data_IF_657334148604
#
_entry.id   IF_657334148604
#
_cell.length_a   1.000
_cell.length_b   1.000
_cell.length_c   1.000
_cell.angle_alpha   90.00
_cell.angle_beta   90.00
_cell.angle_gamma   90.00
#
_symmetry.space_group_name_H-M   'P 1'
#
loop_
_entity.id
_entity.type
_entity.pdbx_description
1 polymer ?
#
# COMPACT_ATOMS: atom_id res chain seq x y z
N UNK A 1 17.10 -19.62 -41.00
CA UNK A 1 15.83 -19.56 -40.15
C UNK A 1 14.91 -18.58 -39.73
N UNK A 2 13.93 -18.23 -41.07
CA UNK A 2 12.90 -17.37 -40.74
C UNK A 2 11.56 -17.38 -40.37
N UNK A 3 11.20 -16.92 -39.40
CA UNK A 3 9.37 -17.41 -39.04
C UNK A 3 8.93 -15.93 -38.87
N UNK A 4 7.54 -15.52 -40.09
CA UNK A 4 7.09 -14.29 -39.76
C UNK A 4 6.15 -14.13 -38.75
N UNK A 5 6.06 -12.48 -38.95
CA UNK A 5 5.07 -11.65 -37.66
C UNK A 5 3.77 -11.58 -38.83
N UNK A 6 3.20 -12.63 -38.38
CA UNK A 6 1.49 -11.89 -38.94
C UNK A 6 0.91 -10.76 -37.76
N UNK A 7 0.90 -9.80 -38.86
CA UNK A 7 -0.13 -8.38 -38.44
C UNK A 7 -1.28 -8.59 -38.94
N UNK A 8 -2.45 -8.50 -37.94
CA UNK A 8 -4.10 -8.62 -38.09
C UNK A 8 -4.37 -6.73 -38.39
N UNK A 9 -4.17 -6.52 -39.94
CA UNK A 9 -5.02 -5.45 -39.94
C UNK A 9 -6.18 -5.53 -39.71
N UNK A 10 -7.28 -4.32 -39.00
CA UNK A 10 -8.68 -4.02 -39.55
C UNK A 10 -8.85 -2.90 -40.23
N UNK A 11 -9.38 -3.10 -40.90
CA UNK A 11 -10.21 -2.55 -41.99
C UNK A 11 -11.35 -1.84 -41.45
N UNK A 12 -11.52 -0.47 -41.42
CA UNK A 12 -13.02 0.35 -41.73
C UNK A 12 -13.25 -0.09 -42.60
N UNK A 13 -14.64 -0.31 -43.22
CA UNK A 13 -15.94 0.43 -43.68
C UNK A 13 -17.16 -0.28 -43.70
N UNK A 14 -18.29 1.14 -43.72
CA UNK A 14 -19.18 1.05 -44.40
C UNK A 14 -20.55 0.22 -44.52
N UNK A 15 -21.46 0.70 -43.63
CA UNK A 15 -22.78 0.79 -44.42
C UNK A 15 -23.55 0.57 -45.85
N UNK A 16 -24.56 -0.38 -46.24
CA UNK A 16 -25.05 -0.16 -47.44
C UNK A 16 -26.32 -1.09 -47.25
N UNK A 17 -27.62 -1.01 -47.22
CA UNK A 17 -28.84 -1.92 -47.05
C UNK A 17 -28.80 -2.28 -48.40
N UNK A 18 -29.40 -3.21 -48.65
CA UNK A 18 -30.77 -3.79 -49.20
C UNK A 18 -31.38 -5.04 -49.18
N UNK A 19 -32.23 -4.97 -49.62
CA UNK A 19 -33.80 -6.13 -49.27
C UNK A 19 -33.52 -7.28 -49.99
N UNK A 20 -34.02 -8.29 -49.34
CA UNK A 20 -34.41 -9.68 -50.41
C UNK A 20 -34.63 -11.37 -49.69
N UNK A 21 -35.48 -11.24 -49.67
CA UNK A 21 -36.94 -12.42 -48.93
C UNK A 21 -36.00 -14.05 -48.84
N UNK A 22 -36.25 -14.64 -48.04
CA UNK A 22 -37.08 -15.91 -47.93
C UNK A 22 -35.89 -17.34 -47.99
N UNK A 23 -36.27 -18.51 -47.03
CA UNK A 23 -36.24 -19.69 -46.92
C UNK A 23 -35.20 -20.17 -45.74
N UNK A 24 -36.00 -21.03 -45.45
CA UNK A 24 -35.31 -21.92 -44.07
C UNK A 24 -34.77 -22.97 -43.89
N UNK A 25 -33.45 -23.51 -43.34
CA UNK A 25 -33.41 -24.97 -43.33
C UNK A 25 -32.38 -24.67 -42.01
N UNK A 26 -32.99 -25.24 -40.56
CA UNK A 26 -32.58 -25.73 -39.45
C UNK A 26 -30.96 -26.69 -39.60
N UNK A 27 -29.80 -26.19 -38.88
CA UNK A 27 -28.97 -26.70 -38.41
C UNK A 27 -28.59 -26.27 -36.69
N UNK A 28 -28.58 -27.08 -36.58
CA UNK A 28 -28.51 -26.81 -34.47
C UNK A 28 -26.71 -26.53 -34.68
N UNK A 29 -26.45 -25.02 -34.20
CA UNK A 29 -25.49 -24.59 -33.91
C UNK A 29 -25.90 -24.33 -31.91
N UNK A 30 -24.77 -24.79 -31.85
CA UNK A 30 -24.81 -24.74 -30.18
C UNK A 30 -24.38 -23.21 -29.65
N UNK A 31 -25.49 -22.39 -29.42
CA UNK A 31 -25.56 -21.19 -28.44
C UNK A 31 -24.38 -21.26 -27.89
N UNK A 32 -23.02 -20.30 -27.86
CA UNK A 32 -21.99 -19.77 -26.84
C UNK A 32 -22.96 -19.71 -25.18
N UNK A 33 -22.13 -20.51 -24.10
CA UNK A 33 -22.58 -20.08 -23.51
C UNK A 33 -22.53 -18.73 -22.71
N UNK A 34 -23.99 -18.10 -22.51
CA UNK A 34 -23.91 -16.56 -21.74
C UNK A 34 -22.62 -16.47 -20.71
N UNK A 35 -21.69 -15.14 -20.54
CA UNK A 35 -21.23 -15.15 -19.79
C UNK A 35 -21.75 -14.09 -18.70
N UNK A 36 -22.18 -14.70 -17.60
CA UNK A 36 -22.67 -14.66 -16.69
C UNK A 36 -22.12 -13.34 -16.07
N UNK A 37 -22.91 -12.41 -15.91
CA UNK A 37 -22.97 -10.73 -15.31
C UNK A 37 -21.49 -11.18 -14.27
N UNK A 38 -20.80 -9.77 -14.27
CA UNK A 38 -19.70 -9.79 -13.01
C UNK A 38 -20.85 -9.75 -11.28
N UNK A 39 -21.80 -9.29 -11.42
CA UNK A 39 -22.40 -9.20 -10.37
C UNK A 39 -22.84 -10.87 -9.84
N UNK A 40 -23.06 -11.40 -10.74
CA UNK A 40 -23.84 -12.97 -10.81
C UNK A 40 -22.54 -13.87 -10.38
N UNK A 41 -21.58 -13.30 -11.28
CA UNK A 41 -20.28 -14.25 -10.91
C UNK A 41 -20.13 -14.26 -9.06
N UNK A 42 -20.00 -12.46 -8.71
CA UNK A 42 -19.86 -12.30 -7.29
C UNK A 42 -20.55 -12.88 -6.30
N UNK A 43 -22.12 -12.98 -6.40
CA UNK A 43 -22.85 -13.80 -6.21
C UNK A 43 -22.54 -15.55 -5.71
N UNK A 44 -21.86 -15.74 -7.12
CA UNK A 44 -21.65 -17.69 -7.04
C UNK A 44 -20.49 -17.82 -6.30
N UNK A 45 -19.24 -16.55 -6.41
CA UNK A 45 -18.19 -16.19 -5.54
C UNK A 45 -18.31 -17.02 -3.86
N UNK A 46 -19.30 -16.13 -3.46
CA UNK A 46 -19.87 -16.11 -1.91
C UNK A 46 -20.20 -17.51 -2.20
N UNK A 47 -21.59 -17.97 -2.94
CA UNK A 47 -21.74 -19.24 -2.57
C UNK A 47 -20.67 -20.10 -2.55
N UNK A 48 -19.75 -20.24 -3.51
CA UNK A 48 -18.40 -21.08 -3.08
C UNK A 48 -17.45 -21.20 -2.62
N UNK A 49 -17.86 -20.20 -1.53
CA UNK A 49 -16.49 -19.62 -0.52
C UNK A 49 -15.17 -19.08 -1.18
N UNK A 50 -15.40 -18.39 -2.70
CA UNK A 50 -13.93 -18.43 -3.29
C UNK A 50 -13.44 -17.05 -2.71
N UNK A 51 -12.33 -16.94 -2.27
CA UNK A 51 -12.18 -15.55 -1.34
C UNK A 51 -11.28 -15.05 -2.89
N UNK A 52 -10.54 -15.63 -3.34
CA UNK A 52 -9.72 -14.85 -4.37
C UNK A 52 -10.65 -14.51 -5.62
N UNK A 53 -11.02 -14.80 -6.19
CA UNK A 53 -12.26 -15.06 -6.86
C UNK A 53 -12.99 -13.36 -6.53
N UNK A 54 -13.52 -13.57 -5.30
CA UNK A 54 -14.25 -12.28 -4.53
C UNK A 54 -13.56 -11.24 -4.85
N UNK A 55 -11.92 -11.20 -4.13
CA UNK A 55 -11.06 -10.13 -4.34
C UNK A 55 -11.24 -9.83 -6.09
N UNK A 56 -10.78 -10.91 -6.90
CA UNK A 56 -10.61 -10.35 -8.27
C UNK A 56 -11.68 -9.56 -8.76
N UNK A 57 -12.87 -9.65 -8.35
CA UNK A 57 -13.99 -8.87 -8.67
C UNK A 57 -14.59 -7.82 -8.33
N UNK A 58 -13.74 -7.87 -7.04
CA UNK A 58 -14.00 -6.54 -6.15
C UNK A 58 -12.61 -5.19 -6.79
N UNK A 59 -11.55 -6.06 -7.32
CA UNK A 59 -10.59 -5.27 -7.72
C UNK A 59 -10.42 -4.58 -9.35
N UNK A 60 -11.91 -5.18 -9.94
CA UNK A 60 -12.81 -4.37 -11.18
C UNK A 60 -13.79 -3.83 -11.32
N UNK A 61 -13.63 -3.66 -9.86
CA UNK A 61 -14.94 -2.64 -9.36
C UNK A 61 -16.40 -3.37 -9.58
N UNK A 62 -16.49 -4.90 -9.79
CA UNK A 62 -18.17 -5.35 -9.51
C UNK A 62 -18.79 -4.79 -8.58
N UNK A 63 -20.08 -4.37 -8.85
CA UNK A 63 -21.16 -3.99 -8.17
C UNK A 63 -21.57 -5.12 -6.34
N UNK A 64 -21.37 -4.75 -5.82
CA UNK A 64 -22.25 -5.34 -4.61
C UNK A 64 -23.52 -5.50 -4.53
N UNK A 65 -24.02 -4.38 -5.19
CA UNK A 65 -25.70 -4.51 -5.33
C UNK A 65 -26.57 -5.63 -5.51
N UNK A 66 -26.18 -7.02 -5.35
CA UNK A 66 -26.58 -8.08 -6.13
C UNK A 66 -27.31 -8.70 -4.94
N UNK A 67 -28.51 -9.92 -5.31
CA UNK A 67 -29.46 -10.53 -4.05
C UNK A 67 -29.93 -11.89 -4.94
N UNK A 68 -29.81 -13.02 -3.90
CA UNK A 68 -30.06 -14.37 -4.65
C UNK A 68 -31.53 -13.78 -4.80
N UNK A 69 -32.49 -15.17 -5.27
CA UNK A 69 -33.89 -15.12 -5.27
C UNK A 69 -34.87 -15.18 -4.22
N UNK A 70 -33.85 -14.92 -3.35
CA UNK A 70 -34.60 -15.02 -1.18
C UNK A 70 -34.60 -13.30 -1.33
N UNK A 71 -33.89 -12.58 -2.18
CA UNK A 71 -33.42 -11.47 -1.59
C UNK A 71 -32.06 -11.07 -0.49
N UNK A 72 -31.72 -12.28 -0.30
CA UNK A 72 -30.01 -12.26 0.83
C UNK A 72 -28.84 -11.54 -0.25
N UNK A 73 -28.32 -10.45 0.00
CA UNK A 73 -27.26 -9.87 -0.21
C UNK A 73 -26.32 -10.66 0.18
N UNK A 74 -25.32 -10.28 -0.47
CA UNK A 74 -23.65 -11.04 -0.38
C UNK A 74 -23.20 -11.07 0.89
N UNK A 75 -24.03 -10.83 2.17
CA UNK A 75 -23.91 -10.55 3.40
C UNK A 75 -24.39 -11.54 3.79
N UNK A 76 -25.72 -11.94 3.70
CA UNK A 76 -26.75 -12.71 4.32
C UNK A 76 -26.43 -14.22 3.88
N UNK A 77 -25.71 -14.23 2.26
CA UNK A 77 -25.25 -15.73 2.32
C UNK A 77 -23.63 -15.96 2.79
N UNK A 78 -22.56 -14.71 2.82
CA UNK A 78 -21.46 -15.47 3.46
C UNK A 78 -21.75 -15.90 4.91
N UNK A 79 -22.60 -14.80 5.83
CA UNK A 79 -23.03 -15.38 6.99
C UNK A 79 -23.90 -16.84 7.64
N UNK A 80 -24.79 -17.23 5.89
CA UNK A 80 -25.38 -18.61 6.16
C UNK A 80 -24.38 -19.67 5.68
N UNK A 81 -23.39 -19.05 5.56
CA UNK A 81 -22.13 -20.36 4.77
C UNK A 81 -21.13 -20.23 6.25
N UNK A 82 -21.06 -19.33 7.13
CA UNK A 82 -20.46 -19.43 8.29
C UNK A 82 -19.00 -19.46 8.09
N UNK A 83 -18.26 -19.04 6.84
CA UNK A 83 -17.00 -18.93 6.71
C UNK A 83 -16.62 -17.32 7.47
N UNK A 84 -15.50 -17.39 8.25
CA UNK A 84 -14.75 -15.90 8.53
C UNK A 84 -14.49 -15.09 7.66
N UNK A 85 -13.56 -16.05 6.74
CA UNK A 85 -12.66 -14.94 6.16
C UNK A 85 -13.55 -14.46 4.90
N UNK A 86 -14.64 -15.45 4.17
CA UNK A 86 -15.74 -14.95 3.60
C UNK A 86 -16.47 -13.62 3.76
N UNK A 87 -16.62 -13.55 4.86
CA UNK A 87 -17.61 -12.60 5.81
C UNK A 87 -16.99 -11.53 5.77
N UNK A 88 -15.88 -11.64 6.35
CA UNK A 88 -15.13 -10.37 6.42
C UNK A 88 -14.39 -9.81 5.09
N UNK A 89 -14.21 -10.30 4.46
CA UNK A 89 -14.02 -10.08 3.06
C UNK A 89 -15.18 -9.35 2.74
N UNK A 90 -16.12 -9.67 2.36
CA UNK A 90 -17.59 -9.25 2.09
C UNK A 90 -17.88 -7.58 2.82
N UNK A 91 -17.65 -8.03 4.43
CA UNK A 91 -17.65 -6.55 5.12
C UNK A 91 -17.31 -5.55 4.64
N UNK A 92 -15.37 -5.90 4.74
CA UNK A 92 -14.45 -4.98 4.23
C UNK A 92 -15.11 -4.56 2.60
N UNK A 93 -14.95 -4.97 1.82
CA UNK A 93 -15.56 -4.45 0.71
C UNK A 93 -16.61 -4.66 0.09
N UNK A 94 -18.22 -4.52 0.51
CA UNK A 94 -19.20 -3.94 -0.14
C UNK A 94 -19.84 -3.86 1.32
N UNK A 95 -19.73 -4.13 2.61
CA UNK A 95 -20.17 -3.66 3.67
C UNK A 95 -20.70 -2.49 4.24
N UNK A 96 -19.75 -1.62 4.18
CA UNK A 96 -20.27 -0.13 4.55
C UNK A 96 -21.09 0.25 2.72
N UNK A 97 -20.39 0.23 2.02
CA UNK A 97 -20.53 1.20 0.82
C UNK A 97 -21.94 0.59 0.49
N UNK A 98 -22.82 -0.32 0.27
CA UNK A 98 -24.09 -1.22 0.28
C UNK A 98 -24.82 -1.42 1.64
N UNK A 99 -24.56 -0.97 2.08
CA UNK A 99 -25.31 -0.74 3.67
C UNK A 99 -25.88 -2.72 4.06
N UNK A 100 -25.05 -3.56 3.53
CA UNK A 100 -25.42 -4.52 3.37
C UNK A 100 -25.94 -4.89 5.02
N UNK A 101 -25.23 -4.58 5.92
CA UNK A 101 -25.78 -5.01 7.48
C UNK A 101 -27.16 -4.30 7.83
N UNK A 102 -27.66 -3.39 7.28
CA UNK A 102 -28.85 -2.65 7.70
C UNK A 102 -30.43 -3.34 6.74
N UNK A 103 -30.01 -4.27 5.46
CA UNK A 103 -30.58 -4.43 4.39
C UNK A 103 -31.59 -5.79 5.05
N UNK A 104 -32.88 -6.46 4.93
CA UNK A 104 -33.58 -7.08 5.21
C UNK A 104 -33.74 -7.95 3.86
N UNK A 105 -33.79 -9.63 4.51
CA UNK A 105 -33.84 -10.41 2.97
C UNK A 105 -35.15 -10.25 2.59
N UNK A 106 -36.29 -11.28 1.99
CA UNK A 106 -37.27 -11.39 1.93
C UNK A 106 -38.29 -12.06 2.97
N UNK A 107 -37.58 -12.86 3.74
CA UNK A 107 -38.26 -12.96 5.12
C UNK A 107 -38.20 -12.05 6.24
N UNK A 108 -37.86 -11.04 5.88
CA UNK A 108 -38.00 -9.98 6.85
C UNK A 108 -36.51 -9.76 7.76
N UNK A 109 -35.28 -10.75 7.44
CA UNK A 109 -34.04 -11.05 8.31
C UNK A 109 -32.93 -10.21 8.10
N UNK A 110 -32.35 -9.93 8.97
CA UNK A 110 -30.75 -9.17 8.74
C UNK A 110 -29.87 -9.99 8.58
N UNK A 111 -28.70 -9.46 7.91
CA UNK A 111 -27.83 -10.90 8.27
C UNK A 111 -27.45 -11.45 9.63
N UNK A 112 -27.14 -10.44 10.74
CA UNK A 112 -26.89 -10.63 11.86
C UNK A 112 -27.70 -12.33 12.58
N UNK A 113 -28.83 -11.97 12.46
CA UNK A 113 -30.15 -13.03 13.02
C UNK A 113 -29.35 -13.75 12.72
N UNK A 114 -29.22 -14.42 11.14
CA UNK A 114 -28.67 -15.61 10.38
C UNK A 114 -27.51 -16.36 10.69
N UNK A 115 -26.29 -15.40 12.00
CA UNK A 115 -25.13 -15.76 12.51
C UNK A 115 -25.30 -16.77 13.54
N UNK A 116 -25.31 -17.70 13.78
CA UNK A 116 -25.20 -18.52 15.33
C UNK A 116 -23.39 -18.34 15.68
N UNK A 117 -22.63 -17.75 14.94
CA UNK A 117 -21.18 -17.70 15.50
C UNK A 117 -20.90 -16.19 16.26
N UNK A 118 -20.55 -16.38 17.63
CA UNK A 118 -20.92 -14.85 18.14
C UNK A 118 -19.22 -14.18 17.52
N UNK A 119 -18.11 -14.85 16.84
CA UNK A 119 -17.24 -13.79 16.15
C UNK A 119 -17.54 -13.41 14.79
N UNK A 120 -18.57 -14.23 13.87
CA UNK A 120 -19.51 -13.27 12.72
C UNK A 120 -20.39 -11.99 13.08
N UNK A 121 -20.85 -12.69 14.18
CA UNK A 121 -22.17 -11.58 14.74
C UNK A 121 -20.91 -10.13 15.44
N UNK A 122 -19.70 -10.86 15.94
CA UNK A 122 -18.51 -9.19 16.47
C UNK A 122 -18.23 -8.58 14.88
N UNK A 123 -18.10 -9.47 14.24
CA UNK A 123 -17.09 -8.80 13.09
C UNK A 123 -18.40 -7.68 12.11
N UNK A 124 -19.60 -8.47 12.24
CA UNK A 124 -20.87 -7.11 11.51
C UNK A 124 -21.22 -6.04 12.35
N UNK A 125 -20.99 -6.39 14.27
CA UNK A 125 -21.31 -5.13 15.01
C UNK A 125 -20.09 -3.92 14.42
N UNK A 126 -19.03 -4.49 14.96
CA UNK A 126 -17.39 -3.97 14.50
C UNK A 126 -17.69 -3.21 13.38
N UNK A 127 -18.28 -3.70 11.66
CA UNK A 127 -18.18 -2.92 10.74
C UNK A 127 -19.61 -1.89 10.60
N UNK A 128 -20.55 -2.08 11.20
CA UNK A 128 -21.81 -1.82 11.20
C UNK A 128 -22.46 -0.72 12.12
N UNK A 129 -21.63 -1.24 13.43
CA UNK A 129 -22.08 0.28 14.51
C UNK A 129 -20.69 0.67 14.68
N UNK A 130 -19.48 0.82 14.59
CA UNK A 130 -18.05 0.97 15.07
C UNK A 130 -18.07 1.06 16.31
N UNK A 131 -18.47 -0.34 16.62
CA UNK A 131 -18.50 -0.40 18.72
C UNK A 131 -16.51 -1.28 18.84
N UNK A 132 -16.62 -0.54 19.66
CA UNK A 132 -14.90 -0.82 20.55
C UNK A 132 -14.93 -2.42 20.59
N UNK A 133 -13.56 -3.17 20.17
CA UNK A 133 -13.71 -4.55 20.05
C UNK A 133 -12.82 -5.33 21.05
N UNK A 134 -12.56 -4.54 22.16
CA UNK A 134 -13.02 -4.70 23.76
C UNK A 134 -14.30 -5.38 24.39
N UNK A 135 -15.51 -5.48 23.87
CA UNK A 135 -16.28 -6.37 24.61
C UNK A 135 -16.75 -7.65 24.02
N UNK A 136 -15.35 -7.87 22.84
CA UNK A 136 -15.81 -9.28 22.25
C UNK A 136 -14.68 -10.35 22.43
N UNK A 137 -13.59 -9.49 22.68
CA UNK A 137 -11.90 -10.16 23.38
C UNK A 137 -11.79 -10.42 24.38
N UNK A 138 -12.40 -9.78 25.25
CA UNK A 138 -11.72 -9.42 26.76
C UNK A 138 -12.20 -11.31 27.31
N UNK A 139 -12.88 -12.50 26.91
CA UNK A 139 -13.26 -13.68 27.08
C UNK A 139 -11.97 -14.76 26.40
N UNK A 140 -11.34 -14.30 25.66
CA UNK A 140 -9.99 -15.05 25.34
C UNK A 140 -8.53 -14.73 25.79
N UNK A 141 -8.34 -14.08 26.51
CA UNK A 141 -7.12 -13.26 26.72
C UNK A 141 -6.35 -13.46 28.20
N UNK A 142 -7.17 -13.77 29.16
CA UNK A 142 -7.06 -14.07 30.46
C UNK A 142 -5.62 -15.28 31.00
N UNK A 143 -4.43 -15.35 29.46
CA UNK A 143 -3.84 -16.70 30.07
C UNK A 143 -2.45 -15.79 29.06
N UNK A 144 -1.90 -14.55 29.13
CA UNK A 144 -0.48 -14.79 28.97
C UNK A 144 -0.21 -12.74 29.05
N UNK A 145 1.19 -12.50 29.79
CA UNK A 145 1.14 -11.06 29.82
C UNK A 145 1.28 -10.02 30.48
N UNK A 146 1.60 -9.85 31.89
CA UNK A 146 1.16 -8.74 33.05
C UNK A 146 2.17 -8.39 33.67
N UNK A 147 3.31 -7.97 33.08
CA UNK A 147 4.25 -7.57 33.75
C UNK A 147 5.02 -5.95 33.13
N UNK A 148 4.20 -5.82 31.28
CA UNK A 148 4.82 -4.53 30.85
C UNK A 148 3.64 -3.78 30.50
N UNK A 149 2.24 -3.91 30.38
CA UNK A 149 1.53 -3.62 30.55
C UNK A 149 0.99 -2.17 31.36
N UNK A 150 1.24 -1.74 32.50
CA UNK A 150 0.62 -0.99 33.44
C UNK A 150 1.05 0.77 32.90
N UNK A 151 2.50 0.57 32.36
CA UNK A 151 3.36 1.73 32.48
C UNK A 151 3.01 2.44 30.97
N UNK A 152 2.70 1.53 29.62
CA UNK A 152 2.08 2.27 28.65
C UNK A 152 0.96 2.63 28.31
N UNK A 153 0.22 2.42 29.45
CA UNK A 153 -1.28 2.68 29.22
C UNK A 153 -1.26 3.93 30.15
N UNK A 154 -0.59 4.14 31.17
CA UNK A 154 -0.59 5.68 31.98
C UNK A 154 -0.40 6.64 30.95
N UNK A 155 1.01 6.34 30.22
CA UNK A 155 1.53 7.27 29.45
C UNK A 155 0.89 7.68 28.42
N UNK A 156 0.15 7.13 27.29
CA UNK A 156 -0.94 6.88 26.50
C UNK A 156 -2.26 8.04 26.95
N UNK A 157 -2.36 7.67 28.56
CA UNK A 157 -3.88 8.34 28.60
C UNK A 157 -3.24 10.27 29.38
N UNK A 158 -2.17 10.49 29.65
CA UNK A 158 -1.24 11.76 29.78
C UNK A 158 -1.41 12.26 28.19
N UNK A 159 -0.97 11.69 27.74
CA UNK A 159 -0.79 11.79 26.44
C UNK A 159 -2.38 12.47 25.71
N UNK A 160 -3.39 11.43 25.73
CA UNK A 160 -4.50 12.07 25.24
C UNK A 160 -4.96 13.27 26.02
N UNK A 161 -4.95 13.44 27.58
CA UNK A 161 -5.23 14.55 28.09
C UNK A 161 -4.54 16.04 27.64
N UNK A 162 -3.69 15.84 27.40
CA UNK A 162 -2.68 16.93 26.62
C UNK A 162 -3.15 17.21 25.37
N UNK A 163 -3.86 15.98 24.63
CA UNK A 163 -4.09 16.47 23.31
C UNK A 163 -5.69 16.69 23.09
N UNK A 164 -6.18 16.46 24.41
CA UNK A 164 -7.71 17.24 24.39
C UNK A 164 -7.79 18.50 25.26
N UNK A 165 -6.76 18.77 25.85
CA UNK A 165 -6.50 20.54 25.96
C UNK A 165 -5.51 21.35 24.80
N UNK A 166 -4.71 20.63 24.06
CA UNK A 166 -4.52 20.97 22.93
C UNK A 166 -5.49 21.50 21.95
N UNK A 167 -6.27 20.41 21.80
CA UNK A 167 -7.88 20.81 21.05
C UNK A 167 -8.41 21.73 21.17
N UNK A 168 -9.02 22.03 22.76
CA UNK A 168 -9.70 22.81 23.40
C UNK A 168 -9.19 24.33 22.92
N UNK A 169 -7.65 24.64 22.90
CA UNK A 169 -6.86 25.78 22.14
C UNK A 169 -6.81 26.08 21.56
N UNK A 170 -6.56 25.28 20.27
CA UNK A 170 -6.87 25.37 18.95
C UNK A 170 -8.09 25.74 18.35
N UNK A 171 -9.11 25.07 18.40
CA UNK A 171 -11.01 25.01 18.43
C UNK A 171 -10.93 27.01 18.56
N UNK A 172 -10.43 27.55 19.65
CA UNK A 172 -10.11 29.21 20.08
C UNK A 172 -9.66 29.94 19.29
N UNK A 173 -9.01 29.44 18.45
CA UNK A 173 -8.20 30.06 17.47
C UNK A 173 -8.79 30.75 16.69
N UNK A 174 -8.74 32.07 15.88
CA UNK A 174 -9.46 32.75 15.15
C UNK A 174 -8.27 32.63 13.86
N UNK A 175 -7.32 32.10 13.63
CA UNK A 175 -6.33 32.28 12.35
C UNK A 175 -6.84 30.51 11.98
N UNK A 176 -6.62 30.74 10.42
CA UNK A 176 -7.08 29.37 9.23
C UNK A 176 -5.94 28.42 10.41
N UNK A 177 -6.67 27.15 10.29
CA UNK A 177 -5.85 25.79 10.55
C UNK A 177 -5.51 24.99 9.91
N UNK A 178 -4.31 24.90 9.52
CA UNK A 178 -3.46 23.89 8.55
C UNK A 178 -3.72 22.12 9.37
N UNK A 179 -3.95 21.40 8.53
CA UNK A 179 -3.96 20.71 8.89
C UNK A 179 -3.08 19.31 7.49
N UNK A 180 -2.12 18.94 8.28
CA UNK A 180 -1.04 17.65 7.70
C UNK A 180 -1.21 16.81 7.69
N UNK A 181 -1.39 15.81 6.77
CA UNK A 181 -0.78 14.06 6.68
C UNK A 181 -0.09 13.96 6.44
N UNK A 182 0.96 12.87 6.82
CA UNK A 182 1.74 12.15 6.37
C UNK A 182 1.28 10.21 6.31
N UNK A 183 1.72 10.20 5.28
CA UNK A 183 1.87 8.72 4.59
C UNK A 183 2.77 7.98 4.39
N UNK A 184 3.32 6.93 5.45
CA UNK A 184 4.40 6.06 5.04
C UNK A 184 4.81 5.44 4.05
N UNK A 185 5.80 4.74 3.85
CA UNK A 185 6.23 3.75 3.06
C UNK A 185 5.75 2.42 3.47
N UNK A 186 6.05 1.55 2.91
CA UNK A 186 5.48 0.11 3.28
C UNK A 186 5.00 -1.16 2.04
N UNK A 187 5.05 -0.91 0.79
CA UNK A 187 4.79 -1.45 -0.15
C UNK A 187 3.14 -1.94 -0.10
N UNK A 188 2.85 -3.01 -0.40
CA UNK A 188 1.36 -3.76 0.03
C UNK A 188 0.73 -3.35 0.81
N UNK A 189 1.55 -3.06 1.94
CA UNK A 189 0.84 -2.57 3.27
C UNK A 189 0.08 -1.42 3.27
N UNK A 190 0.50 -0.86 2.20
CA UNK A 190 -0.52 0.51 1.76
C UNK A 190 -2.24 0.22 2.02
N UNK A 191 -2.58 -0.74 2.27
CA UNK A 191 -4.12 -1.02 1.95
C UNK A 191 -4.75 -0.94 3.62
N UNK A 192 -3.32 -0.59 4.27
CA UNK A 192 -3.82 -0.48 5.99
C UNK A 192 -4.19 1.10 5.98
N UNK A 193 -3.42 2.09 5.48
CA UNK A 193 -2.92 3.16 5.53
C UNK A 193 -5.26 3.45 4.45
N UNK A 194 -5.15 3.35 3.85
CA UNK A 194 -6.62 3.15 2.94
C UNK A 194 -7.98 2.87 3.68
N UNK A 195 -7.33 1.45 4.38
CA UNK A 195 -8.33 1.21 5.50
C UNK A 195 -8.79 2.33 6.50
N UNK A 196 -7.76 2.62 6.88
CA UNK A 196 -7.73 4.05 8.15
C UNK A 196 -8.30 5.34 7.46
N UNK A 197 -8.24 5.95 6.84
CA UNK A 197 -9.04 6.70 5.57
C UNK A 197 -10.14 6.54 5.18
N UNK A 198 -10.59 5.16 4.90
CA UNK A 198 -11.99 4.60 4.93
C UNK A 198 -12.62 4.93 6.31
N UNK A 199 -12.35 4.42 6.65
CA UNK A 199 -12.68 4.63 8.57
C UNK A 199 -13.24 6.07 8.78
N UNK A 200 -12.52 7.18 9.00
CA UNK A 200 -12.35 8.38 8.95
C UNK A 200 -13.19 8.87 8.41
N UNK A 201 -13.20 8.30 7.29
CA UNK A 201 -14.30 9.17 6.23
C UNK A 201 -15.49 8.82 6.27
N UNK A 202 -15.41 7.56 7.25
CA UNK A 202 -16.95 7.16 7.26
C UNK A 202 -17.33 7.65 8.23
N UNK A 203 -16.56 8.05 9.55
CA UNK A 203 -16.75 8.46 10.76
C UNK A 203 -17.29 10.12 10.31
N UNK A 204 -15.99 11.03 9.51
CA UNK A 204 -16.42 12.34 9.43
C UNK A 204 -17.32 12.46 8.67
N UNK A 205 -18.27 11.10 8.07
CA UNK A 205 -19.57 11.49 6.82
C UNK A 205 -19.26 12.44 5.95
N UNK A 206 -17.95 12.86 5.32
CA UNK A 206 -17.57 13.54 4.55
C UNK A 206 -16.05 13.38 4.16
N UNK A 207 -15.75 13.28 2.68
CA UNK A 207 -14.05 13.02 2.50
C UNK A 207 -13.28 13.85 3.56
N UNK A 208 -12.36 12.94 3.63
CA UNK A 208 -10.97 13.48 4.96
C UNK A 208 -10.24 14.41 3.83
N UNK A 209 -9.80 13.99 2.67
CA UNK A 209 -9.10 14.82 1.85
C UNK A 209 -9.22 16.41 1.47
N UNK A 210 -10.68 16.44 1.56
CA UNK A 210 -11.00 17.76 1.58
C UNK A 210 -10.68 18.65 2.94
N UNK A 211 -10.40 18.16 4.01
CA UNK A 211 -10.06 18.76 5.22
C UNK A 211 -8.43 18.80 5.23
N UNK A 212 -7.84 18.27 4.92
CA UNK A 212 -6.28 18.39 4.45
C UNK A 212 -5.41 19.17 3.87
N UNK A 213 -4.78 19.92 3.88
CA UNK A 213 -4.32 21.29 4.07
C UNK A 213 -2.47 20.95 2.90
N UNK A 214 -1.49 20.11 3.56
CA UNK A 214 -0.51 19.59 3.35
C UNK A 214 -0.63 18.11 3.41
N UNK A 215 -0.06 17.48 2.69
CA UNK A 215 0.32 16.06 2.45
C UNK A 215 1.75 15.77 2.30
N UNK A 216 2.67 14.58 3.08
CA UNK A 216 3.46 14.17 2.76
C UNK A 216 3.44 12.51 2.29
N UNK A 217 4.15 12.05 1.55
CA UNK A 217 3.98 10.84 0.80
C UNK A 217 5.53 10.13 0.34
N UNK A 218 5.73 8.82 1.07
CA UNK A 218 6.89 7.98 0.53
C UNK A 218 6.75 6.88 0.11
N UNK A 219 7.09 6.42 -1.12
CA UNK A 219 6.22 5.00 -1.44
C UNK A 219 4.73 5.01 -1.72
N UNK A 220 4.67 4.20 -1.54
CA UNK A 220 3.07 3.60 -1.33
C UNK A 220 2.32 5.03 -0.65
N UNK A 221 2.92 5.73 0.09
CA UNK A 221 2.10 6.69 0.48
C UNK A 221 2.18 7.99 -0.20
N UNK A 222 3.07 8.03 -1.24
CA UNK A 222 3.58 8.95 -1.82
C UNK A 222 2.51 8.49 -3.53
N UNK A 223 1.97 7.41 -3.48
CA UNK A 223 1.16 6.87 -4.90
C UNK A 223 -0.34 7.27 -4.07
N UNK A 224 -0.34 6.85 -2.76
CA UNK A 224 -1.84 7.29 -2.21
C UNK A 224 -1.88 8.67 -2.40
N UNK A 225 -1.12 9.51 -1.69
CA UNK A 225 -1.12 11.18 -2.34
C UNK A 225 -1.43 11.79 -2.95
N UNK A 226 -0.93 11.08 -4.46
CA UNK A 226 -1.03 11.60 -5.91
C UNK A 226 -2.78 11.01 -5.70
N UNK A 227 -2.70 9.74 -6.05
CA UNK A 227 -3.99 9.07 -6.69
C UNK A 227 -5.41 10.14 -5.65
N UNK A 228 -5.03 10.52 -4.16
CA UNK A 228 -6.19 10.93 -3.59
C UNK A 228 -6.03 12.32 -4.26
N UNK A 229 -5.18 13.50 -4.55
CA UNK A 229 -4.57 14.16 -5.36
C UNK A 229 -5.45 14.94 -6.87
N UNK A 230 -5.55 13.31 -7.33
CA UNK A 230 -6.79 12.81 -8.23
C UNK A 230 -8.00 12.75 -8.29
N UNK A 231 -8.61 13.69 -6.97
CA UNK A 231 -9.86 12.77 -6.39
C UNK A 231 -9.87 11.59 -6.72
N UNK A 232 -9.65 10.65 -6.88
CA UNK A 232 -9.86 9.00 -6.88
C UNK A 232 -10.36 8.61 -5.35
N UNK A 233 -11.47 7.93 -5.29
CA UNK A 233 -11.75 7.98 -4.04
C UNK A 233 -11.07 6.77 -3.19
N UNK A 234 -10.54 6.55 -1.86
CA UNK A 234 -10.06 5.33 -0.80
C UNK A 234 -10.38 3.68 -1.59
N UNK A 235 -11.19 4.04 -2.04
CA UNK A 235 -11.89 2.82 -2.44
C UNK A 235 -11.26 2.40 -4.07
N UNK A 236 -11.30 3.49 -4.69
CA UNK A 236 -10.43 2.92 -6.33
C UNK A 236 -9.15 2.64 -6.02
N UNK A 237 -8.41 3.39 -4.93
CA UNK A 237 -7.15 3.27 -4.95
C UNK A 237 -6.98 1.91 -4.10
N UNK A 238 -7.83 1.45 -3.24
CA UNK A 238 -7.79 -0.06 -2.85
C UNK A 238 -7.82 -0.56 -3.81
N UNK A 239 -8.70 -0.76 -5.09
CA UNK A 239 -8.91 -1.39 -5.95
C UNK A 239 -7.58 -1.62 -6.72
N UNK A 240 -7.55 -0.21 -6.99
CA UNK A 240 -5.26 -0.53 -7.92
C UNK A 240 -4.36 -1.31 -6.84
N UNK A 241 -4.39 -1.12 -5.80
CA UNK A 241 -3.89 -2.03 -4.96
C UNK A 241 -3.87 -3.07 -5.03
N UNK A 242 -5.02 -3.31 -4.64
CA UNK A 242 -5.46 -5.12 -4.99
C UNK A 242 -4.93 -5.53 -6.70
N UNK A 243 -5.32 -4.56 -7.78
CA UNK A 243 -4.53 -5.19 -9.01
C UNK A 243 -3.30 -5.39 -9.19
N UNK A 244 -2.80 -4.56 -8.30
CA UNK A 244 -1.11 -3.72 -8.20
C UNK A 244 -0.50 -5.58 -8.14
N UNK A 245 -0.36 -6.20 -6.77
CA UNK A 245 -0.33 -7.03 -6.27
C UNK A 245 -0.76 -8.72 -7.51
N UNK A 246 -0.69 -8.15 -8.59
CA UNK A 246 -1.30 -9.26 -9.61
C UNK A 246 -0.64 -9.01 -10.62
N UNK A 247 -0.44 -8.07 -10.82
CA UNK A 247 -0.02 -7.50 -12.10
C UNK A 247 0.98 -7.18 -12.30
N UNK A 248 2.20 -6.19 -10.98
CA UNK A 248 3.29 -5.83 -10.75
C UNK A 248 4.31 -6.71 -10.23
N UNK A 249 3.73 -7.63 -8.72
CA UNK A 249 4.42 -8.33 -8.21
C UNK A 249 4.74 -9.71 -8.83
N UNK A 250 4.72 -9.88 -10.09
CA UNK A 250 4.98 -11.28 -10.66
C UNK A 250 6.47 -11.42 -10.95
N UNK A 251 6.75 -12.93 -10.90
CA UNK A 251 8.29 -13.43 -11.33
C UNK A 251 9.22 -13.25 -10.17
N UNK A 252 10.40 -13.62 -10.63
CA UNK A 252 11.65 -13.19 -10.02
C UNK A 252 11.51 -11.72 -9.50
N UNK A 253 12.41 -11.73 -8.50
CA UNK A 253 13.01 -10.07 -8.20
C UNK A 253 14.46 -10.06 -8.56
N UNK A 254 14.55 -8.83 -9.15
CA UNK A 254 13.93 -7.71 -9.31
C UNK A 254 12.63 -7.40 -9.92
N UNK A 255 11.65 -6.77 -9.72
CA UNK A 255 10.33 -6.73 -10.32
C UNK A 255 10.60 -6.11 -11.89
N UNK A 256 9.74 -6.49 -12.74
CA UNK A 256 9.32 -5.63 -14.30
C UNK A 256 9.29 -4.09 -14.37
N UNK A 257 10.33 -3.19 -14.33
CA UNK A 257 10.28 -1.61 -14.17
C UNK A 257 8.87 -1.32 -14.77
N UNK A 258 9.49 -1.89 -16.52
CA UNK A 258 8.12 -1.08 -17.72
C UNK A 258 6.59 -1.73 -17.07
N UNK A 259 6.26 -2.79 -16.20
CA UNK A 259 5.04 -3.21 -15.91
C UNK A 259 4.62 -1.77 -14.73
N UNK A 260 5.35 -2.14 -13.66
CA UNK A 260 4.98 -0.98 -12.60
C UNK A 260 4.91 0.57 -13.32
N UNK A 261 5.84 0.72 -14.36
CA UNK A 261 5.60 2.22 -14.92
C UNK A 261 4.15 2.53 -15.69
N UNK A 262 3.75 1.52 -16.65
CA UNK A 262 2.46 1.05 -17.08
C UNK A 262 0.83 1.49 -16.14
N UNK A 263 1.76 0.32 -14.87
CA UNK A 263 0.18 0.35 -14.20
C UNK A 263 0.19 1.62 -13.90
N UNK A 264 1.06 2.45 -13.18
CA UNK A 264 1.10 3.95 -12.30
C UNK A 264 0.61 4.91 -13.41
N UNK A 265 1.20 4.39 -14.74
CA UNK A 265 0.32 5.70 -15.94
C UNK A 265 -1.00 5.39 -16.43
N UNK A 266 -1.22 3.97 -16.13
CA UNK A 266 -2.97 3.83 -16.31
C UNK A 266 -3.80 4.85 -15.14
N UNK A 267 -3.46 4.15 -13.56
CA UNK A 267 -3.98 4.80 -12.80
C UNK A 267 -3.78 6.03 -12.33
N UNK A 268 -2.71 7.26 -12.59
CA UNK A 268 -2.56 8.54 -12.33
C UNK A 268 -2.44 9.24 -13.51
N UNK A 269 -2.69 8.88 -14.65
CA UNK A 269 -2.54 8.98 -16.43
C UNK A 269 -1.43 9.94 -16.30
N UNK A 270 -1.31 10.85 -17.84
CA UNK A 270 -0.40 11.94 -18.32
C UNK A 270 -0.57 13.30 -17.19
N UNK A 271 -1.05 13.66 -16.02
CA UNK A 271 -1.32 14.69 -15.72
C UNK A 271 -0.03 15.16 -14.66
N UNK A 272 0.64 15.89 -14.75
CA UNK A 272 1.78 16.86 -14.06
C UNK A 272 1.34 16.96 -12.45
N UNK A 273 2.35 17.24 -11.42
CA UNK A 273 2.11 17.52 -9.75
C UNK A 273 1.03 18.86 -9.87
N UNK A 274 1.92 19.93 -11.10
CA UNK A 274 0.95 21.22 -10.92
C UNK A 274 -0.07 21.28 -11.25
N UNK A 275 -1.11 20.05 -11.94
CA UNK A 275 -2.35 20.04 -11.94
C UNK A 275 -3.12 19.97 -11.11
N UNK A 276 -2.41 19.47 -9.89
CA UNK A 276 -3.14 19.38 -8.43
C UNK A 276 -2.86 20.78 -7.55
N UNK A 277 -3.86 21.86 -7.40
CA UNK A 277 -3.92 22.88 -6.76
C UNK A 277 -4.06 22.54 -5.56
N UNK A 278 -4.41 21.96 -4.53
CA UNK A 278 -4.81 21.37 -3.57
C UNK A 278 -5.07 20.10 -3.03
N UNK A 279 -4.93 19.56 -1.88
CA UNK A 279 -3.92 20.24 -1.41
C UNK A 279 -2.29 20.31 -1.49
N UNK A 280 -1.45 20.95 -1.04
CA UNK A 280 -0.28 20.73 -0.88
C UNK A 280 0.47 19.38 -0.91
N UNK A 281 1.26 18.96 -2.07
CA UNK A 281 1.32 17.75 -1.73
C UNK A 281 3.27 17.62 -1.95
N UNK A 282 3.91 16.69 -1.31
CA UNK A 282 5.21 16.26 -0.98
C UNK A 282 5.54 15.22 -1.33
N UNK A 283 6.34 14.55 -1.94
CA UNK A 283 6.22 13.25 -2.21
C UNK A 283 8.17 13.38 -2.31
N UNK A 284 8.57 12.14 -1.28
CA UNK A 284 10.16 11.62 -1.39
C UNK A 284 10.48 11.06 -1.83
N UNK A 285 11.77 11.37 -2.07
CA UNK A 285 12.92 10.50 -2.97
C UNK A 285 14.19 10.24 -2.78
N UNK A 286 14.66 8.85 -2.59
CA UNK A 286 16.28 9.32 -2.59
C UNK A 286 17.21 9.18 -3.69
N UNK A 287 17.90 10.09 -3.97
CA UNK A 287 18.81 10.57 -5.02
C UNK A 287 20.77 9.60 -4.47
N UNK A 288 20.58 8.54 -5.28
CA UNK A 288 21.22 7.35 -4.67
C UNK A 288 22.68 6.96 -6.11
N UNK A 289 22.27 7.90 -7.10
CA UNK A 289 23.37 8.25 -7.79
C UNK A 289 24.90 8.69 -7.00
N UNK A 290 24.57 9.54 -6.12
CA UNK A 290 25.81 10.58 -5.64
C UNK A 290 26.12 10.01 -3.76
N UNK A 291 27.24 10.45 -3.17
CA UNK A 291 27.58 9.57 -2.35
C UNK A 291 28.18 11.33 -1.65
N UNK A 292 27.33 11.33 0.08
CA UNK A 292 26.28 10.71 0.27
C UNK A 292 24.88 10.81 -0.52
N UNK A 293 24.39 9.72 -0.51
CA UNK A 293 23.00 9.97 -0.89
C UNK A 293 21.87 11.09 -0.43
N UNK A 294 20.98 11.68 -1.08
CA UNK A 294 20.60 12.97 -1.28
C UNK A 294 18.91 12.69 -1.27
N UNK A 295 18.18 13.34 0.14
CA UNK A 295 16.48 13.13 -0.30
C UNK A 295 16.34 14.58 -1.09
N UNK A 296 15.47 13.90 -2.04
CA UNK A 296 14.92 14.75 -3.39
C UNK A 296 12.99 14.64 -3.30
N UNK A 297 12.57 15.64 -2.82
CA UNK A 297 10.85 16.22 -2.80
C UNK A 297 10.40 16.75 -4.27
N UNK A 298 9.42 16.03 -4.43
CA UNK A 298 8.88 16.37 -5.38
C UNK A 298 7.32 17.09 -4.93
N UNK A 299 7.10 18.37 -5.52
CA UNK A 299 6.11 19.36 -5.11
C UNK A 299 4.93 20.07 -6.11
N UNK A 300 4.27 20.19 -5.51
CA UNK A 300 3.05 20.51 -6.49
C UNK A 300 2.98 21.87 -6.70
N UNK A 301 3.75 22.48 -5.63
CA UNK A 301 3.80 23.63 -5.38
C UNK A 301 5.17 24.64 -5.66
N UNK A 302 5.07 26.04 -5.87
CA UNK A 302 6.62 26.22 -5.73
C UNK A 302 6.11 28.12 -5.42
N UNK A 303 7.27 28.86 -4.34
CA UNK A 303 6.86 29.86 -3.61
C UNK A 303 6.83 31.11 -5.14
N UNK A 304 6.19 32.05 -4.71
CA UNK A 304 6.47 32.93 -5.27
C UNK A 304 8.17 33.79 -5.54
N UNK A 305 9.25 33.35 -5.44
CA UNK A 305 10.22 33.97 -5.54
C UNK A 305 11.19 33.87 -6.85
N UNK A 306 12.36 34.61 -6.99
CA UNK A 306 13.05 34.64 -8.02
C UNK A 306 13.84 32.90 -8.47
N UNK A 307 13.86 32.99 -9.91
CA UNK A 307 14.08 31.63 -10.12
C UNK A 307 15.96 30.94 -9.49
N UNK A 308 16.69 32.12 -9.38
CA UNK A 308 17.64 31.47 -8.30
C UNK A 308 17.42 30.44 -6.92
N UNK A 309 16.87 31.56 -6.25
CA UNK A 309 16.24 31.00 -5.13
C UNK A 309 15.64 29.99 -5.38
N UNK A 310 14.55 29.62 -6.19
CA UNK A 310 13.97 28.15 -6.20
C UNK A 310 14.79 27.08 -6.66
N UNK A 311 15.77 27.37 -7.73
CA UNK A 311 17.14 26.22 -7.36
C UNK A 311 18.06 25.79 -6.48
N UNK A 312 18.59 27.33 -5.70
CA UNK A 312 19.14 27.01 -4.34
C UNK A 312 18.19 26.34 -3.25
N UNK A 313 17.00 26.57 -3.16
CA UNK A 313 15.88 26.10 -2.42
C UNK A 313 15.57 24.37 -3.04
N UNK A 314 15.97 24.00 -4.06
CA UNK A 314 15.58 23.04 -4.67
C UNK A 314 14.35 23.02 -5.10
N UNK A 315 13.44 23.93 -5.21
CA UNK A 315 12.41 24.03 -6.09
C UNK A 315 12.30 23.91 -7.67
N UNK A 316 11.62 22.74 -8.05
CA UNK A 316 11.19 22.72 -9.62
C UNK A 316 10.03 22.60 -10.33
N UNK A 317 9.49 23.48 -11.24
CA UNK A 317 8.47 23.99 -12.05
C UNK A 317 7.60 22.05 -11.71
N UNK A 318 6.34 22.83 -11.16
CA UNK A 318 5.76 21.49 -11.12
C UNK A 318 4.69 20.74 -11.88
N UNK A 319 4.16 22.04 -13.54
CA UNK A 319 3.77 21.60 -14.58
C UNK A 319 5.25 20.44 -15.16
N UNK A 320 6.00 20.25 -15.16
CA UNK A 320 7.48 19.31 -16.05
C UNK A 320 7.39 18.01 -15.06
N UNK A 321 6.67 18.08 -13.92
CA UNK A 321 6.86 16.62 -13.16
C UNK A 321 5.72 16.01 -13.38
N UNK A 322 5.38 14.60 -14.42
CA UNK A 322 4.20 13.68 -14.32
C UNK A 322 4.09 12.63 -12.84
N UNK A 323 2.74 12.63 -12.87
CA UNK A 323 2.21 12.28 -11.62
C UNK A 323 3.08 10.71 -11.38
N UNK A 324 2.46 10.04 -12.03
CA UNK A 324 3.37 8.41 -12.27
C UNK A 324 4.66 8.53 -12.13
N UNK A 325 5.53 9.65 -12.68
CA UNK A 325 7.10 9.70 -12.51
C UNK A 325 7.68 10.40 -11.09
N UNK A 326 7.10 10.89 -10.22
CA UNK A 326 7.13 11.22 -9.35
C UNK A 326 6.82 9.80 -8.33
N UNK A 327 5.50 9.28 -8.23
CA UNK A 327 5.17 7.93 -8.11
C UNK A 327 6.03 6.89 -8.01
N UNK A 328 6.85 6.87 -8.94
CA UNK A 328 7.84 5.66 -9.87
C UNK A 328 9.24 5.93 -8.87
N UNK A 329 9.68 7.20 -8.74
CA UNK A 329 10.26 7.56 -8.09
C UNK A 329 10.82 7.11 -6.66
N UNK A 330 9.66 7.60 -6.26
CA UNK A 330 9.28 7.87 -4.69
C UNK A 330 9.16 5.94 -4.53
N UNK A 331 8.80 4.96 -5.17
CA UNK A 331 8.83 3.98 -5.03
C UNK A 331 8.99 2.63 -5.71
N UNK A 332 10.76 2.93 -6.07
CA UNK A 332 11.57 2.66 -6.90
C UNK A 332 12.28 1.86 -5.15
N UNK A 333 11.90 0.52 -4.60
CA UNK A 333 12.54 0.05 -3.37
C UNK A 333 13.71 -1.14 -4.10
N UNK A 334 14.61 -0.65 -3.58
CA UNK A 334 16.25 -1.77 -3.77
C UNK A 334 15.78 -2.95 -3.51
N UNK A 335 16.11 -3.86 -4.09
CA UNK A 335 15.88 -5.57 -3.99
C UNK A 335 14.62 -5.76 -4.86
N UNK A 336 13.88 -4.73 -4.71
CA UNK A 336 12.02 -5.17 -5.29
C UNK A 336 12.46 -4.40 -6.48
N UNK A 337 12.80 -3.27 -7.22
CA UNK A 337 12.89 -2.46 -8.28
C UNK A 337 14.33 -2.25 -8.34
N UNK A 338 14.90 -1.77 -9.67
CA UNK A 338 15.87 -0.74 -9.68
C UNK A 338 15.60 0.61 -9.91
N UNK A 339 16.70 1.61 -9.29
CA UNK A 339 16.63 2.38 -9.61
C UNK A 339 15.53 3.18 -10.42
N UNK A 340 14.95 4.29 -10.75
CA UNK A 340 14.62 5.15 -11.87
C UNK A 340 15.47 5.91 -12.58
N UNK A 341 15.56 5.97 -13.75
CA UNK A 341 16.79 6.87 -14.04
C UNK A 341 17.50 6.53 -13.64
N UNK A 342 18.15 5.64 -13.43
CA UNK A 342 19.48 5.68 -12.56
C UNK A 342 20.42 6.45 -11.77
N UNK A 343 19.09 7.23 -11.05
CA UNK A 343 18.78 8.64 -10.44
C UNK A 343 18.54 8.01 -8.97
N UNK A 344 16.97 7.88 -8.83
CA UNK A 344 16.21 7.24 -8.13
C UNK A 344 15.72 6.60 -7.90
N UNK A 345 16.26 6.25 -5.83
CA UNK A 345 15.73 5.52 -5.36
C UNK A 345 14.23 5.66 -4.79
N UNK A 346 13.76 4.32 -3.95
CA UNK A 346 12.68 4.91 -2.85
C UNK A 346 13.10 5.80 -1.88
N UNK A 347 11.97 6.48 -1.33
CA UNK A 347 12.45 7.82 -0.87
C UNK A 347 12.46 7.08 0.74
N UNK A 348 11.85 5.55 1.16
CA UNK A 348 12.01 4.83 2.37
C UNK A 348 13.73 4.69 2.87
N UNK A 349 14.64 4.95 1.60
CA UNK A 349 15.87 4.67 2.27
C UNK A 349 16.68 5.72 3.62
N UNK A 350 15.67 6.96 2.99
CA UNK A 350 16.11 7.81 3.72
C UNK A 350 14.40 8.46 4.88
N UNK A 351 13.94 8.61 4.11
CA UNK A 351 12.57 9.33 4.92
C UNK A 351 11.37 8.65 5.03
N UNK A 352 11.12 7.33 5.37
CA UNK A 352 10.24 6.30 5.22
C UNK A 352 9.04 7.09 5.99
N UNK A 353 9.02 7.50 7.08
CA UNK A 353 7.91 8.42 7.62
C UNK A 353 8.21 9.45 7.72
N UNK A 354 7.56 10.65 6.50
CA UNK A 354 7.84 11.67 5.86
C UNK A 354 7.70 12.59 6.87
N UNK A 355 6.85 12.50 8.24
CA UNK A 355 6.36 13.71 9.03
C UNK A 355 6.99 14.24 9.39
N UNK A 356 8.40 14.29 9.62
CA UNK A 356 9.69 15.54 10.00
C UNK A 356 9.48 16.49 8.53
N UNK A 357 9.51 15.96 7.92
CA UNK A 357 9.90 16.08 6.07
C UNK A 357 8.81 17.47 6.09
N UNK A 358 7.68 16.39 6.04
CA UNK A 358 6.47 17.63 6.06
C UNK A 358 5.76 18.69 6.94
N UNK A 359 6.47 18.74 8.41
CA UNK A 359 6.89 19.90 9.45
C UNK A 359 7.51 20.86 8.96
N UNK A 360 9.10 20.25 8.68
CA UNK A 360 10.21 21.48 7.61
C UNK A 360 9.91 21.81 6.92
N UNK A 361 9.10 20.95 5.91
CA UNK A 361 8.58 21.92 4.81
C UNK A 361 7.18 22.55 4.21
N UNK A 362 6.59 22.73 5.66
CA UNK A 362 5.36 23.44 6.16
C UNK A 362 5.76 24.98 6.59
N UNK A 363 6.89 24.67 7.86
CA UNK A 363 7.28 26.02 8.19
C UNK A 363 8.59 26.77 7.25
N UNK A 364 9.04 25.95 6.60
CA UNK A 364 10.20 26.31 5.64
C UNK A 364 9.41 27.25 4.35
N UNK A 365 8.15 26.87 3.78
CA UNK A 365 7.35 27.58 2.86
C UNK A 365 6.85 28.47 3.95
N UNK A 366 6.54 28.85 4.49
CA UNK A 366 5.76 29.39 5.29
C UNK A 366 7.14 31.20 5.31
N UNK A 367 8.18 30.35 6.19
CA UNK A 367 9.33 31.37 6.26
C UNK A 367 9.40 32.37 4.83
N UNK A 368 9.17 31.39 3.79
CA UNK A 368 9.81 32.18 2.56
C UNK A 368 8.57 33.17 1.96
N UNK A 369 7.14 32.60 2.44
CA UNK A 369 6.12 33.34 2.03
C UNK A 369 6.16 34.90 2.87
N UNK A 370 6.21 34.95 3.96
CA UNK A 370 6.28 35.37 4.86
C UNK A 370 7.56 36.74 4.41
N UNK A 371 8.60 36.21 4.11
CA UNK A 371 10.09 37.03 3.62
C UNK A 371 9.59 37.73 2.34
N UNK A 372 9.10 37.38 1.24
CA UNK A 372 8.62 37.78 0.09
C UNK A 372 7.64 38.91 0.43
N UNK A 373 6.31 38.47 1.02
CA UNK A 373 5.35 39.21 0.91
C UNK A 373 5.14 40.53 2.09
N UNK A 374 6.67 41.01 2.10
CA UNK A 374 6.75 42.73 3.19
C UNK A 374 6.56 42.34 4.52
N UNK A 375 6.65 40.83 5.07
CA UNK A 375 6.62 40.75 6.44
C UNK A 375 5.41 40.65 6.70
N UNK A 376 4.00 40.11 5.84
CA UNK A 376 2.53 40.21 6.61
C UNK A 376 2.44 38.85 7.26
N UNK A 377 2.26 38.46 8.45
CA UNK A 377 2.16 36.85 8.61
C UNK A 377 1.31 36.37 7.88
N UNK A 378 1.23 35.26 7.14
CA UNK A 378 0.18 34.45 6.90
C UNK A 378 -0.90 34.21 7.55
N UNK A 379 -2.35 34.23 7.74
CA UNK A 379 -3.29 33.99 8.82
C UNK A 379 -3.25 32.13 8.25
N UNK A 380 -2.18 31.41 8.31
CA UNK A 380 -2.75 29.90 8.54
C UNK A 380 -1.51 29.56 10.00
N UNK A 381 -2.17 28.45 10.59
CA UNK A 381 -1.00 28.14 11.68
C UNK A 381 -1.25 26.76 11.97
N UNK A 382 -0.58 26.26 12.21
CA UNK A 382 -0.33 24.73 12.33
C UNK A 382 -1.32 23.79 13.41
N UNK A 383 -2.08 23.73 13.03
CA UNK A 383 -3.62 22.60 13.39
C UNK A 383 -3.54 21.68 14.04
N UNK A 384 -3.33 21.15 13.33
CA UNK A 384 -3.08 19.20 13.36
C UNK A 384 -1.74 18.38 12.68
N UNK A 385 -1.34 17.58 12.86
CA UNK A 385 -0.49 16.41 12.23
C UNK A 385 -0.74 15.34 12.64
N UNK A 386 -1.02 14.35 10.94
CA UNK A 386 -1.87 13.23 10.86
C UNK A 386 -0.75 12.19 10.25
N UNK A 387 0.27 11.25 11.46
CA UNK A 387 0.45 10.22 10.66
C UNK A 387 0.52 8.84 10.57
N UNK A 388 0.30 8.09 9.69
CA UNK A 388 -0.36 7.16 9.59
C UNK A 388 0.88 6.12 9.05
N UNK A 389 0.38 5.25 9.39
CA UNK A 389 1.93 4.16 8.87
C UNK A 389 1.23 2.52 9.00
N UNK A 390 2.05 1.94 8.17
CA UNK A 390 1.66 0.60 7.10
C UNK A 390 1.60 -0.48 8.13
N UNK A 391 1.32 -0.46 9.28
CA UNK A 391 1.53 -1.22 10.51
C UNK A 391 3.01 -1.55 11.00
N UNK A 392 2.99 -2.06 12.08
CA UNK A 392 3.85 -2.89 13.17
C UNK A 392 4.27 -4.15 13.09
N UNK A 393 5.36 -4.66 12.54
CA UNK A 393 5.07 -6.28 11.85
C UNK A 393 5.61 -6.22 14.17
N UNK A 394 5.56 -7.06 14.37
CA UNK A 394 5.98 -7.47 15.82
C UNK A 394 7.41 -8.33 15.45
N UNK A 395 7.74 -6.75 16.73
CA UNK A 395 9.49 -7.24 16.67
C UNK A 395 9.89 -8.73 16.90
N UNK A 396 10.41 -9.39 16.14
CA UNK A 396 10.94 -10.51 16.03
C UNK A 396 12.79 -10.06 16.96
N UNK A 397 13.14 -10.51 17.96
CA UNK A 397 14.37 -10.88 18.62
C UNK A 397 15.61 -9.39 18.58
N UNK A 398 15.55 -9.11 19.41
CA UNK A 398 16.36 -7.12 19.29
C UNK A 398 18.15 -8.06 19.41
N UNK A 399 18.54 -9.44 19.23
CA UNK A 399 19.75 -9.55 18.80
C UNK A 399 19.99 -10.16 17.58
N UNK A 400 18.91 -9.94 16.55
CA UNK A 400 18.84 -10.84 15.59
C UNK A 400 19.83 -10.83 13.85
N UNK A 401 20.54 -11.68 14.39
CA UNK A 401 21.96 -11.59 13.26
C UNK A 401 21.43 -11.96 11.98
N UNK A 402 20.17 -12.06 11.51
CA UNK A 402 19.53 -12.37 10.29
C UNK A 402 18.01 -12.06 10.03
N UNK A 403 17.66 -11.24 8.95
CA UNK A 403 16.34 -10.67 8.74
C UNK A 403 16.52 -9.50 8.22
N UNK A 404 15.80 -8.47 9.29
CA UNK A 404 16.08 -7.07 8.82
C UNK A 404 17.31 -6.51 8.44
N UNK A 405 18.29 -6.49 9.42
CA UNK A 405 19.76 -6.40 9.19
C UNK A 405 20.75 -6.81 7.67
N UNK A 406 20.09 -7.53 7.56
CA UNK A 406 20.88 -8.61 6.20
C UNK A 406 19.55 -8.13 5.14
N UNK A 407 18.87 -7.78 5.43
CA UNK A 407 17.85 -7.10 4.20
C UNK A 407 17.52 -5.64 3.52
N UNK A 408 18.36 -5.14 4.87
CA UNK A 408 18.87 -3.37 4.97
C UNK A 408 20.64 -3.44 4.44
N UNK A 409 21.28 -4.31 4.64
CA UNK A 409 22.52 -4.35 3.98
C UNK A 409 22.79 -4.79 2.56
N UNK A 410 21.81 -6.13 2.03
CA UNK A 410 21.33 -6.25 0.84
C UNK A 410 21.06 -4.79 -0.02
N UNK A 411 19.90 -4.37 0.42
CA UNK A 411 19.24 -3.12 0.09
C UNK A 411 19.96 -2.34 -0.64
N UNK A 412 21.16 -2.07 0.57
CA UNK A 412 22.15 -0.91 0.42
C UNK A 412 23.18 -1.33 -0.60
N UNK A 413 23.92 -2.78 -0.70
CA UNK A 413 24.91 -3.29 -1.31
C UNK A 413 24.28 -2.94 -2.95
N UNK A 414 23.43 -3.25 -3.22
CA UNK A 414 22.09 -3.47 -4.18
C UNK A 414 21.79 -2.09 -4.95
N UNK A 415 21.48 -0.96 -3.90
CA UNK A 415 21.86 0.29 -4.36
C UNK A 415 23.04 1.09 -5.04
N UNK A 416 24.30 0.23 -4.67
CA UNK A 416 25.56 0.47 -4.94
C UNK A 416 26.29 0.02 -6.02
N UNK A 417 25.35 -1.04 -6.62
CA UNK A 417 25.65 -1.93 -7.54
C UNK A 417 27.08 -3.10 -7.07
N UNK A 418 26.94 -2.89 -5.86
CA UNK A 418 27.72 -4.47 -4.91
C UNK A 418 27.06 -5.93 -4.98
N UNK A 419 27.78 -6.53 -5.31
CA UNK A 419 27.23 -7.69 -5.23
C UNK A 419 27.29 -8.48 -3.37
N UNK A 420 26.02 -8.63 -2.51
CA UNK A 420 26.04 -9.07 -1.57
C UNK A 420 25.61 -10.66 -1.43
N UNK A 421 26.48 -10.85 -0.57
CA UNK A 421 27.13 -12.63 -0.41
C UNK A 421 26.26 -12.65 1.21
N UNK A 422 25.59 -13.52 1.27
CA UNK A 422 25.28 -13.81 2.82
C UNK A 422 25.14 -15.41 2.80
N UNK A 423 26.18 -15.98 3.67
CA UNK A 423 25.99 -17.18 4.11
C UNK A 423 24.95 -17.62 5.29
N UNK A 424 24.27 -18.47 5.28
CA UNK A 424 23.75 -18.56 7.08
C UNK A 424 22.76 -20.15 7.17
N UNK A 425 23.44 -21.34 7.55
CA UNK A 425 22.92 -22.96 7.20
C UNK A 425 21.84 -22.67 8.52
N UNK A 426 20.70 -23.21 7.56
CA UNK A 426 19.40 -23.10 8.62
C UNK A 426 19.62 -24.46 9.74
N UNK A 427 20.02 -24.68 10.99
CA UNK A 427 20.23 -25.70 11.69
C UNK A 427 18.85 -26.40 11.86
N UNK A 428 18.94 -27.45 11.95
CA UNK A 428 17.66 -28.35 12.69
C UNK A 428 17.00 -28.33 14.12
N UNK A 429 18.00 -27.78 14.67
CA UNK A 429 17.71 -27.43 16.33
C UNK A 429 18.40 -25.97 16.51
N UNK A 430 17.30 -25.76 17.47
CA UNK A 430 17.94 -24.82 18.04
C UNK A 430 19.17 -25.12 19.33
N UNK A 431 20.38 -24.10 18.69
CA UNK A 431 21.58 -24.28 19.56
C UNK A 431 21.56 -22.88 20.49
N UNK A 432 21.66 -23.32 21.75
CA UNK A 432 22.27 -22.23 22.51
C UNK A 432 23.87 -21.89 22.41
N UNK A 433 23.67 -20.49 22.86
CA UNK A 433 25.35 -19.79 22.76
C UNK A 433 26.37 -20.68 23.68
N UNK A 434 25.80 -21.26 24.53
CA UNK A 434 26.61 -22.09 25.70
C UNK A 434 26.12 -23.22 25.95
N UNK A 435 25.95 -24.07 24.36
CA UNK A 435 25.97 -25.03 24.64
C UNK A 435 27.44 -25.82 24.26
N UNK A 436 27.40 -27.14 25.42
CA UNK A 436 28.40 -28.25 25.61
C UNK A 436 28.73 -29.72 25.50
N UNK A 437 27.34 -29.96 24.83
CA UNK A 437 27.04 -31.05 24.16
C UNK A 437 27.91 -31.46 23.01
N UNK A 438 28.78 -32.36 22.56
CA UNK A 438 29.81 -32.31 21.71
C UNK A 438 28.80 -32.90 20.58
N UNK A 439 27.65 -33.99 20.66
CA UNK A 439 26.85 -34.46 19.87
C UNK A 439 26.02 -33.34 19.09
N UNK A 440 25.47 -32.54 19.84
CA UNK A 440 25.02 -31.14 19.37
C UNK A 440 25.47 -30.57 18.44
N UNK A 441 26.93 -30.07 18.96
CA UNK A 441 28.11 -29.65 18.10
C UNK A 441 28.04 -29.79 16.48
N UNK A 442 28.82 -31.42 16.89
CA UNK A 442 28.96 -32.45 15.22
C UNK A 442 27.54 -32.02 14.75
N UNK A 443 26.38 -32.06 14.85
CA UNK A 443 25.03 -31.95 14.12
C UNK A 443 24.69 -30.55 13.66
N UNK A 444 25.25 -29.52 14.42
CA UNK A 444 24.79 -28.28 13.54
C UNK A 444 26.48 -27.88 13.08
N UNK A 445 27.35 -28.37 12.71
CA UNK A 445 29.19 -28.70 11.62
C UNK A 445 28.29 -29.22 10.92
N UNK A 446 27.59 -30.81 10.76
CA UNK A 446 26.94 -31.18 9.45
C UNK A 446 25.41 -30.52 8.95
N UNK A 447 25.26 -29.48 9.82
CA UNK A 447 23.90 -29.01 8.86
C UNK A 447 24.77 -28.18 7.95
N UNK A 448 25.66 -27.45 8.79
CA UNK A 448 26.44 -26.67 7.97
C UNK A 448 26.81 -26.73 6.72
N UNK A 449 27.76 -28.28 6.92
CA UNK A 449 28.18 -28.88 5.19
C UNK A 449 27.22 -29.23 4.23
N UNK A 450 25.84 -29.76 4.79
CA UNK A 450 24.69 -29.82 4.02
C UNK A 450 24.40 -28.32 3.44
N UNK A 451 24.17 -27.49 4.24
CA UNK A 451 24.16 -26.14 3.28
C UNK A 451 24.90 -26.00 2.07
N UNK A 452 26.31 -25.99 2.28
CA UNK A 452 27.16 -25.55 1.64
C UNK A 452 27.02 -26.54 0.47
N UNK A 453 27.14 -27.86 0.60
CA UNK A 453 26.51 -28.87 -0.38
C UNK A 453 25.13 -28.63 -1.31
N UNK A 454 24.07 -28.12 -0.93
CA UNK A 454 23.00 -27.32 -1.48
C UNK A 454 23.58 -26.64 -2.71
N UNK A 455 22.66 -27.33 -3.57
CA UNK A 455 22.52 -26.61 -4.81
C UNK A 455 22.76 -25.25 -5.18
N UNK A 456 21.81 -24.26 -4.32
CA UNK A 456 21.93 -23.21 -4.06
C UNK A 456 22.73 -22.55 -3.54
N UNK A 457 23.49 -23.28 -2.66
CA UNK A 457 24.53 -22.63 -1.67
C UNK A 457 25.10 -22.89 -2.73
N UNK A 458 25.62 -23.97 -3.83
CA UNK A 458 26.60 -24.32 -4.35
C UNK A 458 27.26 -22.96 -5.33
N UNK A 459 26.29 -22.81 -6.10
CA UNK A 459 26.01 -21.44 -6.95
C UNK A 459 26.86 -20.27 -6.79
N UNK A 460 26.15 -20.14 -5.25
CA UNK A 460 26.64 -18.57 -4.47
C UNK A 460 28.21 -18.54 -4.38
N UNK A 461 28.34 -19.87 -4.17
CA UNK A 461 29.85 -19.58 -3.76
C UNK A 461 31.36 -19.59 -4.81
N UNK A 462 30.38 -20.03 -5.98
CA UNK A 462 31.05 -20.22 -6.95
C UNK A 462 31.17 -18.85 -7.63
N UNK A 463 29.94 -18.18 -7.62
CA UNK A 463 29.86 -16.89 -8.17
C UNK A 463 30.85 -15.75 -7.17
N UNK A 464 30.81 -16.11 -5.93
CA UNK A 464 31.76 -15.39 -5.20
C UNK A 464 33.18 -15.51 -5.39
N UNK A 465 33.62 -17.18 -5.82
CA UNK A 465 34.80 -17.40 -6.06
C UNK A 465 35.82 -17.77 -7.25
N UNK A 466 34.49 -17.15 -8.19
CA UNK A 466 34.62 -16.21 -9.15
C UNK A 466 35.11 -15.23 -9.79
N UNK A 467 33.91 -14.38 -8.73
CA UNK A 467 34.46 -12.70 -8.19
C UNK A 467 35.73 -12.30 -7.58
N UNK A 468 36.22 -13.09 -6.50
CA UNK A 468 37.78 -12.76 -5.89
C UNK A 468 38.65 -13.59 -6.65
N UNK A 469 38.55 -14.55 -7.20
CA UNK A 469 39.84 -14.75 -8.13
C UNK A 469 40.12 -13.81 -9.30
N UNK A 470 38.66 -12.94 -9.30
CA UNK A 470 39.06 -11.87 -10.77
C UNK A 470 39.75 -10.38 -9.84
N UNK A 471 39.91 -10.07 -8.77
CA UNK A 471 39.73 -9.26 -8.42
C UNK A 471 41.35 -9.14 -7.94
N UNK A 472 42.54 -8.07 -8.33
CA UNK A 472 43.77 -8.03 -8.06
C UNK A 472 43.92 -7.57 -6.59
N UNK A 473 44.92 -8.28 -5.72
CA UNK A 473 45.50 -7.53 -4.11
C UNK A 473 45.32 -6.31 -4.37
N UNK A 474 45.06 -5.40 -3.36
CA UNK A 474 45.46 -3.89 -3.26
C UNK A 474 47.05 -4.03 -3.16
N UNK A 475 48.13 -4.19 -4.29
CA UNK A 475 49.40 -3.66 -3.72
C UNK A 475 49.59 -2.80 -2.49
N UNK A 476 50.29 -3.34 -1.33
CA UNK A 476 50.53 -2.55 -0.29
C UNK A 476 51.72 -1.92 -0.04
#
# INVERSE_FOLDING_TARGET
>A
MTMDVVRVKIDKNANKSRDGTSSERNTKTSEPAQQSSPEMQLLTAVKQENIAEIVRLYSRGASGNVQDGHGNNLLHIAVKKGNLQVVQAVLLFYGRRYSLCSKRNRDGKLPEELSYSIEIRGCIEIIHKGKEANDITKKNADSAQNVSHSSRNAMQDIDNQINKQNIDAMLKRKDKLAILLSLDGGGIRGLILIRILIYLEWKLGSSFWEKVDWVAGTSTGAILALGLGKKHSPEHIERAYLRLKNDVFVGRRPYNPKTFERFLKDELGSDSMGSIKHPKIVVTTCLTHVAPPRLKLFRNYKPNINDEDCKRFKYEEPSHVPLWRAARCSSAAPTYFPPFEDIYSDGGIMANNPTMELLTEFFRYKSIEICTHSGKPMDESLGCVISLGTGVVPAIKITASDGIPVDQSRAWCMSLDVPFFRFSPPLRDAIELNERDDKCLISMLWDAELYMASARCADQVDELVDFLKRIKPVEK
#
